data_IF_332067677442
#
_entry.id   IF_332067677442
#
_cell.length_a   1.000
_cell.length_b   1.000
_cell.length_c   1.000
_cell.angle_alpha   90.00
_cell.angle_beta   90.00
_cell.angle_gamma   90.00
#
_symmetry.space_group_name_H-M   'P 1'
#
loop_
_entity.id
_entity.type
_entity.pdbx_description
1 polymer ?
#
# COMPACT_ATOMS: atom_id res chain seq x y z
N UNK A 1 -34.66 4.21 -0.45
CA UNK A 1 -33.23 5.06 -1.18
C UNK A 1 -32.64 4.11 -1.74
N UNK A 2 -32.14 4.42 -3.15
CA UNK A 2 -32.05 3.47 -3.93
C UNK A 2 -30.49 3.58 -4.03
N UNK A 3 -29.53 3.05 -3.40
CA UNK A 3 -27.93 3.62 -3.29
C UNK A 3 -27.24 3.41 -4.70
N UNK A 4 -26.44 4.36 -5.16
CA UNK A 4 -25.10 4.21 -6.23
C UNK A 4 -24.51 4.15 -6.12
N UNK A 5 -23.87 3.09 -6.73
CA UNK A 5 -22.23 2.89 -6.09
C UNK A 5 -21.67 3.80 -6.96
N UNK A 6 -20.76 4.28 -5.71
CA UNK A 6 -19.91 5.23 -6.01
C UNK A 6 -19.00 4.46 -6.57
N UNK A 7 -18.41 5.76 -8.43
CA UNK A 7 -17.63 4.99 -8.88
C UNK A 7 -15.58 5.03 -8.68
N UNK A 8 -15.76 3.32 -8.36
CA UNK A 8 -14.36 3.14 -7.87
C UNK A 8 -13.07 3.07 -8.40
N UNK A 9 -13.44 3.55 -9.79
CA UNK A 9 -12.13 3.43 -10.73
C UNK A 9 -11.91 5.09 -11.65
N UNK A 10 -11.25 5.72 -10.95
CA UNK A 10 -11.30 6.84 -11.64
C UNK A 10 -9.85 7.48 -11.66
N UNK A 11 -9.00 6.36 -10.81
CA UNK A 11 -7.19 6.46 -10.99
C UNK A 11 -6.21 6.07 -11.97
N UNK A 12 -7.36 4.86 -12.80
CA UNK A 12 -6.38 3.85 -13.54
C UNK A 12 -6.44 4.66 -14.79
N UNK A 13 -6.48 5.75 -15.49
CA UNK A 13 -6.86 6.56 -16.66
C UNK A 13 -5.50 7.54 -16.93
N UNK A 14 -4.93 6.64 -18.18
CA UNK A 14 -4.27 7.44 -18.44
C UNK A 14 -4.50 9.04 -19.21
N UNK A 15 -4.49 10.52 -18.80
CA UNK A 15 -4.73 10.80 -19.74
C UNK A 15 -4.71 11.14 -21.76
N UNK A 16 -5.61 11.20 -22.33
CA UNK A 16 -5.64 11.60 -23.72
C UNK A 16 -5.70 12.89 -24.10
N UNK A 17 -4.54 13.20 -24.45
CA UNK A 17 -3.80 14.66 -25.07
C UNK A 17 -4.45 14.99 -26.52
N UNK A 18 -3.76 14.11 -26.56
CA UNK A 18 -3.84 14.19 -28.26
C UNK A 18 -4.85 13.20 -29.14
N UNK A 19 -6.35 13.49 -29.38
CA UNK A 19 -7.46 12.95 -29.71
C UNK A 19 -7.78 11.87 -28.78
N UNK A 20 -7.68 10.52 -29.11
CA UNK A 20 -7.92 9.18 -28.47
C UNK A 20 -6.48 8.68 -27.94
N UNK A 21 -5.31 9.76 -27.87
CA UNK A 21 -3.87 9.01 -27.53
C UNK A 21 -3.64 9.84 -26.29
N UNK A 22 -2.86 8.71 -25.34
CA UNK A 22 -2.49 9.33 -24.07
C UNK A 22 -0.72 10.05 -25.02
N UNK A 23 -0.38 10.88 -23.91
CA UNK A 23 0.77 11.57 -24.62
C UNK A 23 1.98 10.66 -24.67
N UNK A 24 2.14 9.49 -24.15
CA UNK A 24 3.05 8.59 -24.31
C UNK A 24 2.58 7.51 -25.48
N UNK A 25 1.45 7.85 -25.94
CA UNK A 25 1.33 6.51 -27.38
C UNK A 25 1.63 7.66 -28.31
N UNK A 26 1.37 8.95 -28.20
CA UNK A 26 2.25 10.12 -29.47
C UNK A 26 3.14 9.58 -29.27
N UNK A 27 3.73 10.18 -28.12
CA UNK A 27 5.22 9.66 -28.07
C UNK A 27 5.65 8.72 -29.16
N UNK A 28 5.47 7.70 -28.93
CA UNK A 28 6.09 6.45 -29.24
C UNK A 28 5.58 6.93 -30.97
N UNK A 29 4.67 7.38 -31.25
CA UNK A 29 4.08 7.66 -32.54
C UNK A 29 4.55 8.37 -33.41
N UNK A 30 4.55 9.50 -32.76
CA UNK A 30 5.69 10.45 -33.53
C UNK A 30 7.23 9.94 -33.37
N UNK A 31 7.84 9.37 -32.47
CA UNK A 31 9.24 9.16 -32.58
C UNK A 31 9.09 7.78 -33.71
N UNK A 32 8.40 7.18 -33.63
CA UNK A 32 8.86 6.18 -34.87
C UNK A 32 8.31 6.72 -36.60
N UNK A 33 7.71 7.56 -36.48
CA UNK A 33 7.58 8.49 -37.55
C UNK A 33 8.51 9.44 -38.16
N UNK A 34 9.38 10.36 -37.18
CA UNK A 34 10.64 10.63 -37.12
C UNK A 34 12.03 9.59 -37.63
N UNK A 35 12.04 8.32 -36.91
CA UNK A 35 12.96 7.40 -36.84
C UNK A 35 13.01 6.82 -38.14
N UNK A 36 11.76 6.82 -39.01
CA UNK A 36 11.41 6.42 -40.17
C UNK A 36 11.46 7.19 -41.62
N UNK A 37 10.99 8.66 -41.05
CA UNK A 37 11.69 9.33 -41.59
C UNK A 37 13.05 9.52 -41.97
N UNK A 38 14.06 9.19 -40.84
CA UNK A 38 15.48 9.39 -41.11
C UNK A 38 16.22 7.82 -41.10
N UNK A 39 15.50 7.05 -41.44
CA UNK A 39 16.36 5.55 -42.47
C UNK A 39 15.60 6.00 -43.97
N UNK A 40 15.10 7.02 -44.28
CA UNK A 40 14.38 6.93 -45.23
C UNK A 40 15.37 7.75 -46.09
N UNK A 41 15.86 8.72 -45.52
CA UNK A 41 16.98 9.73 -45.55
C UNK A 41 17.69 9.32 -46.00
N UNK A 42 18.61 8.53 -44.95
CA UNK A 42 19.86 7.93 -44.40
C UNK A 42 20.24 6.88 -45.39
N UNK A 43 19.41 5.58 -45.58
CA UNK A 43 20.08 4.89 -45.93
C UNK A 43 18.94 4.55 -47.66
N UNK A 44 20.42 4.56 -48.41
CA UNK A 44 19.68 4.34 -50.18
C UNK A 44 19.26 2.66 -50.32
N UNK A 45 18.93 2.81 -51.55
CA UNK A 45 18.38 1.24 -51.75
C UNK A 45 17.46 0.35 -51.71
N UNK A 46 17.84 -1.18 -51.63
CA UNK A 46 16.54 -2.06 -51.20
C UNK A 46 17.14 -2.15 -49.16
N UNK A 47 18.09 -1.79 -48.99
CA UNK A 47 18.05 -2.02 -47.98
C UNK A 47 17.55 -0.89 -46.46
N UNK A 48 17.01 -0.16 -47.50
CA UNK A 48 15.80 0.77 -46.38
C UNK A 48 14.90 0.11 -45.84
N UNK A 49 14.42 -0.71 -46.71
CA UNK A 49 13.17 -1.37 -46.40
C UNK A 49 13.13 -2.60 -45.35
N UNK A 50 14.68 -3.08 -44.96
CA UNK A 50 14.58 -3.73 -43.81
C UNK A 50 14.78 -3.08 -42.58
N UNK A 51 15.03 -1.41 -42.42
CA UNK A 51 15.10 -0.96 -41.26
C UNK A 51 13.31 -0.07 -41.45
N UNK A 52 12.32 0.53 -42.34
CA UNK A 52 11.48 0.99 -42.28
C UNK A 52 10.17 -0.04 -41.93
N UNK A 53 10.14 -1.12 -42.55
CA UNK A 53 9.29 -2.31 -42.24
C UNK A 53 9.09 -2.64 -40.72
N UNK A 54 10.07 -2.61 -40.16
CA UNK A 54 9.71 -3.24 -38.55
C UNK A 54 9.42 -1.94 -37.53
N UNK A 55 9.95 -1.08 -38.47
CA UNK A 55 10.30 0.25 -37.45
C UNK A 55 8.45 1.07 -37.74
N UNK A 56 8.01 0.94 -38.74
CA UNK A 56 6.29 1.19 -39.18
C UNK A 56 5.55 -0.15 -38.38
N UNK A 57 5.63 -0.72 -38.44
CA UNK A 57 4.86 -2.13 -37.80
C UNK A 57 5.49 -1.94 -36.21
N UNK A 58 6.38 -1.57 -35.61
CA UNK A 58 6.57 -1.58 -34.06
C UNK A 58 6.02 -0.35 -33.53
N UNK A 59 6.46 0.13 -33.95
CA UNK A 59 5.81 2.14 -33.62
C UNK A 59 4.08 1.97 -33.23
N UNK A 60 3.32 1.75 -34.12
CA UNK A 60 1.83 1.25 -33.89
C UNK A 60 1.66 0.50 -32.82
N UNK A 61 2.38 -0.72 -33.27
CA UNK A 61 2.29 -1.52 -31.84
C UNK A 61 2.87 -1.31 -30.55
N UNK A 62 3.84 -0.06 -30.08
CA UNK A 62 3.75 -0.04 -29.51
C UNK A 62 2.84 0.98 -28.36
N UNK A 63 2.57 1.41 -28.99
CA UNK A 63 1.58 2.76 -29.11
C UNK A 63 0.00 1.76 -28.54
N UNK A 64 -0.27 0.87 -29.24
CA UNK A 64 -1.78 0.20 -29.45
C UNK A 64 -2.39 -1.02 -28.84
N UNK A 65 -1.56 -1.77 -28.89
CA UNK A 65 -1.41 -3.27 -28.66
C UNK A 65 -1.11 -3.75 -27.07
N UNK A 66 -2.00 -3.91 -26.09
CA UNK A 66 -2.32 -4.08 -24.65
C UNK A 66 -1.82 -5.60 -25.34
N UNK A 67 -0.85 -6.06 -24.05
CA UNK A 67 -0.92 -8.17 -23.97
C UNK A 67 -1.00 -7.98 -22.53
N UNK A 68 -1.96 -9.57 -22.15
CA UNK A 68 -2.42 -10.01 -21.06
C UNK A 68 -2.35 -8.63 -20.33
N UNK A 69 -3.16 -7.55 -20.78
CA UNK A 69 -3.77 -6.42 -19.65
C UNK A 69 -2.90 -5.48 -19.50
N UNK A 70 -1.49 -5.58 -19.99
CA UNK A 70 -0.45 -4.23 -19.61
C UNK A 70 -0.25 -3.74 -20.69
N UNK A 71 0.47 -2.68 -21.03
CA UNK A 71 0.27 -1.80 -22.30
C UNK A 71 1.85 -2.55 -22.60
N UNK A 72 2.27 -2.28 -24.09
CA UNK A 72 3.18 -2.80 -24.90
C UNK A 72 4.96 -2.93 -24.39
N UNK A 73 4.78 -1.22 -23.80
CA UNK A 73 6.11 -0.77 -23.43
C UNK A 73 6.44 -1.74 -22.29
N UNK A 74 5.59 -1.49 -21.48
CA UNK A 74 5.72 -2.24 -20.41
C UNK A 74 5.90 -3.98 -20.40
N UNK A 75 5.67 -4.56 -21.14
CA UNK A 75 5.94 -5.67 -21.42
C UNK A 75 6.60 -6.15 -22.18
N UNK A 76 7.30 -5.41 -23.23
CA UNK A 76 8.36 -5.54 -23.50
C UNK A 76 9.56 -5.27 -23.12
N UNK A 77 9.33 -4.27 -21.75
CA UNK A 77 10.81 -4.38 -20.86
C UNK A 77 10.67 -5.58 -19.99
N UNK A 78 9.45 -5.98 -19.54
CA UNK A 78 9.74 -6.93 -18.87
C UNK A 78 10.30 -8.21 -19.99
N UNK A 79 9.53 -8.45 -21.00
CA UNK A 79 10.20 -9.63 -21.89
C UNK A 79 11.95 -9.12 -21.84
N UNK A 80 12.41 -8.13 -22.06
CA UNK A 80 13.94 -7.98 -22.31
C UNK A 80 14.60 -8.18 -21.25
N UNK A 81 14.11 -7.88 -19.53
CA UNK A 81 14.01 -8.51 -18.36
C UNK A 81 14.12 -9.94 -18.07
N UNK A 82 13.19 -10.24 -18.66
CA UNK A 82 13.13 -12.15 -18.58
C UNK A 82 14.17 -12.31 -19.24
N UNK A 83 14.52 -12.53 -20.47
CA UNK A 83 15.66 -12.57 -21.55
C UNK A 83 17.19 -12.52 -21.02
N UNK A 84 17.10 -11.00 -20.21
CA UNK A 84 18.70 -10.76 -20.23
C UNK A 84 18.86 -11.65 -18.58
N UNK A 85 17.99 -11.33 -17.29
CA UNK A 85 18.43 -11.47 -16.29
C UNK A 85 17.87 -13.38 -16.16
N UNK A 86 18.61 -13.77 -15.45
CA UNK A 86 18.09 -14.95 -14.84
C UNK A 86 17.25 -15.22 -13.57
N UNK A 87 16.27 -16.65 -13.73
CA UNK A 87 15.06 -16.72 -12.86
C UNK A 87 15.82 -17.27 -11.81
N UNK A 88 16.87 -16.69 -11.05
CA UNK A 88 17.06 -16.87 -9.69
C UNK A 88 16.43 -16.17 -8.42
N UNK A 89 15.83 -16.85 -7.95
CA UNK A 89 15.11 -16.17 -6.65
C UNK A 89 15.64 -16.41 -5.37
N UNK A 90 16.36 -15.69 -4.98
CA UNK A 90 17.39 -15.95 -3.49
C UNK A 90 16.63 -15.07 -2.56
N UNK A 91 16.35 -15.92 -1.27
CA UNK A 91 15.51 -15.36 -0.23
C UNK A 91 16.35 -14.67 0.17
N UNK A 92 16.25 -13.41 0.78
CA UNK A 92 16.53 -12.61 1.79
C UNK A 92 16.21 -12.44 2.81
N UNK A 93 16.95 -13.27 3.80
CA UNK A 93 15.86 -12.63 5.59
C UNK A 93 16.60 -11.53 6.35
N UNK A 94 15.88 -10.48 5.54
CA UNK A 94 16.16 -9.22 6.05
C UNK A 94 15.18 -8.93 6.80
N UNK A 95 15.44 -8.06 7.83
CA UNK A 95 14.16 -7.37 9.02
C UNK A 95 13.31 -6.53 8.10
N UNK A 96 13.01 -6.52 7.19
CA UNK A 96 11.88 -5.31 6.25
C UNK A 96 11.22 -4.99 7.09
N UNK A 97 10.54 -4.23 7.89
CA UNK A 97 9.97 -3.55 8.44
C UNK A 97 8.74 -3.62 7.52
N UNK A 98 7.41 -4.10 8.26
CA UNK A 98 6.37 -3.68 7.04
C UNK A 98 5.80 -2.76 6.66
N UNK A 99 5.81 -2.70 5.72
CA UNK A 99 4.96 -1.21 5.37
C UNK A 99 4.66 -0.35 6.46
N UNK A 100 3.37 -0.92 6.76
CA UNK A 100 2.34 -0.47 7.70
C UNK A 100 2.82 -0.62 9.63
N UNK A 101 3.87 -0.64 9.77
CA UNK A 101 4.68 -1.22 11.17
C UNK A 101 5.85 0.20 10.72
N UNK A 102 6.18 0.60 9.71
CA UNK A 102 7.11 1.64 9.25
C UNK A 102 7.08 2.62 10.32
N UNK A 103 7.85 3.31 11.10
CA UNK A 103 7.68 4.41 11.86
C UNK A 103 7.16 5.63 11.23
N UNK A 104 7.03 6.22 9.96
CA UNK A 104 6.40 7.05 9.33
C UNK A 104 4.68 6.86 9.47
N UNK A 105 4.09 5.29 9.68
CA UNK A 105 2.49 4.95 9.97
C UNK A 105 2.31 4.48 11.28
N UNK A 106 3.40 5.12 11.95
CA UNK A 106 2.67 4.94 13.78
C UNK A 106 2.20 5.90 14.15
N UNK A 107 1.73 6.90 13.37
CA UNK A 107 1.01 8.04 14.06
C UNK A 107 -0.44 7.67 13.46
N UNK A 108 -0.56 6.61 12.48
CA UNK A 108 -2.08 6.16 12.20
C UNK A 108 -2.50 5.35 13.63
N UNK A 109 -1.61 4.16 14.04
CA UNK A 109 -1.60 3.28 14.93
C UNK A 109 -2.04 3.89 16.59
N UNK A 110 -1.79 4.88 16.94
CA UNK A 110 -1.14 5.33 17.99
C UNK A 110 -2.14 6.38 18.11
N UNK A 111 -3.07 7.10 16.95
CA UNK A 111 -4.48 7.59 17.04
C UNK A 111 -5.24 7.16 17.22
N UNK A 112 -5.30 6.92 18.79
CA UNK A 112 -7.05 6.35 19.58
C UNK A 112 -8.28 7.04 18.32
N UNK A 113 -8.74 5.95 17.89
CA UNK A 113 -9.81 6.52 16.67
C UNK A 113 -10.75 7.41 17.64
N UNK A 114 -10.58 8.52 17.26
CA UNK A 114 -11.45 9.79 17.38
C UNK A 114 -12.75 9.05 17.61
N UNK A 115 -13.59 8.87 18.48
CA UNK A 115 -14.70 7.94 18.72
C UNK A 115 -16.26 9.31 18.15
N UNK A 116 -15.96 9.98 16.85
CA UNK A 116 -17.10 10.33 16.22
C UNK A 116 -18.33 9.27 17.06
N UNK A 117 -18.97 9.59 17.92
CA UNK A 117 -20.19 8.61 18.06
C UNK A 117 -21.30 8.23 16.45
N UNK A 118 -20.24 7.59 15.66
CA UNK A 118 -21.10 7.02 15.04
C UNK A 118 -22.01 5.62 15.51
N UNK A 119 -23.34 6.37 15.95
CA UNK A 119 -24.36 5.51 16.78
C UNK A 119 -24.09 4.27 15.18
N UNK A 120 -23.91 3.27 15.21
CA UNK A 120 -23.12 2.28 14.65
C UNK A 120 -24.22 1.50 13.72
N UNK A 121 -24.75 2.14 12.43
CA UNK A 121 -25.86 1.71 12.15
C UNK A 121 -25.97 0.69 11.57
N UNK A 122 -24.87 -0.11 11.56
CA UNK A 122 -24.82 -1.53 11.43
C UNK A 122 -25.64 -2.88 12.34
N UNK A 123 -24.67 -1.93 13.93
CA UNK A 123 -25.89 -3.04 15.40
C UNK A 123 -27.31 -2.64 15.15
N UNK A 124 -27.59 -1.69 15.04
CA UNK A 124 -29.39 -1.66 14.88
C UNK A 124 -29.86 -2.12 13.93
N UNK A 125 -29.24 -2.33 12.61
CA UNK A 125 -29.67 -3.20 11.24
C UNK A 125 -29.11 -4.40 11.69
N UNK A 126 -28.19 -5.39 12.09
CA UNK A 126 -27.66 -6.65 12.69
C UNK A 126 -29.10 -7.19 13.59
N UNK A 127 -29.43 -6.55 14.70
CA UNK A 127 -30.25 -6.56 15.77
C UNK A 127 -32.16 -6.47 14.68
N UNK A 128 -32.27 -5.51 14.02
CA UNK A 128 -33.04 -6.18 13.06
C UNK A 128 -33.47 -7.39 12.24
N UNK A 129 -32.34 -7.67 11.94
CA UNK A 129 -32.15 -8.98 10.85
C UNK A 129 -32.37 -10.30 11.44
N UNK A 130 -31.84 -9.95 13.07
CA UNK A 130 -31.45 -11.69 14.02
C UNK A 130 -33.12 -11.35 14.57
N UNK A 131 -33.74 -10.28 14.64
CA UNK A 131 -35.33 -10.60 15.05
C UNK A 131 -35.93 -10.74 13.94
N UNK A 132 -36.35 -10.27 12.80
CA UNK A 132 -36.13 -10.97 11.48
C UNK A 132 -36.56 -12.63 11.51
N UNK A 133 -35.18 -12.94 11.42
CA UNK A 133 -34.42 -14.57 10.85
C UNK A 133 -35.62 -15.18 11.96
N UNK A 134 -35.11 -14.58 13.68
CA UNK A 134 -35.94 -15.31 14.73
C UNK A 134 -37.87 -15.45 14.71
N UNK A 135 -37.93 -14.71 14.00
CA UNK A 135 -39.47 -14.11 14.28
C UNK A 135 -39.92 -15.08 13.35
N UNK A 136 -39.15 -15.51 11.83
CA UNK A 136 -39.49 -16.55 10.73
C UNK A 136 -38.96 -18.13 10.90
N UNK A 137 -38.64 -18.12 12.23
CA UNK A 137 -38.72 -19.33 12.55
C UNK A 137 -39.63 -20.03 13.65
N UNK A 138 -41.17 -20.51 12.82
CA UNK A 138 -41.84 -21.11 13.62
C UNK A 138 -41.41 -21.91 15.04
N UNK A 139 -41.70 -21.88 16.09
CA UNK A 139 -41.97 -22.48 17.04
C UNK A 139 -41.49 -23.65 16.84
N UNK A 140 -40.42 -24.31 17.25
CA UNK A 140 -39.58 -25.30 16.53
C UNK A 140 -39.74 -26.31 17.97
N UNK A 141 -40.32 -27.23 17.87
CA UNK A 141 -40.44 -28.99 19.25
C UNK A 141 -38.99 -29.11 18.80
N UNK A 142 -38.15 -29.36 17.65
CA UNK A 142 -36.44 -29.20 17.60
C UNK A 142 -35.89 -28.48 18.85
N UNK A 143 -36.09 -27.45 18.23
CA UNK A 143 -35.37 -26.09 19.15
C UNK A 143 -35.57 -26.43 20.98
N UNK A 144 -36.51 -27.17 21.29
CA UNK A 144 -37.05 -27.48 22.86
C UNK A 144 -36.45 -28.68 22.97
N UNK A 145 -36.62 -29.61 22.27
CA UNK A 145 -35.41 -30.97 22.11
C UNK A 145 -33.78 -30.64 22.44
N UNK A 146 -33.19 -30.00 21.28
CA UNK A 146 -32.55 -29.40 21.07
C UNK A 146 -31.63 -28.69 22.61
N UNK A 147 -32.61 -27.84 23.56
CA UNK A 147 -32.09 -27.40 24.80
C UNK A 147 -32.23 -28.28 25.87
N UNK A 148 -33.23 -28.86 25.93
CA UNK A 148 -33.29 -30.00 26.80
C UNK A 148 -32.07 -31.00 26.74
N UNK A 149 -31.78 -31.49 25.45
CA UNK A 149 -30.68 -32.10 25.34
C UNK A 149 -29.41 -31.59 25.84
N UNK A 150 -29.02 -29.84 25.65
CA UNK A 150 -28.07 -29.59 26.12
C UNK A 150 -28.09 -29.38 27.70
N UNK A 151 -29.30 -29.27 27.92
CA UNK A 151 -29.29 -29.48 29.92
C UNK A 151 -28.67 -30.92 30.45
N UNK A 152 -28.97 -31.79 29.48
CA UNK A 152 -29.05 -33.45 29.66
C UNK A 152 -27.42 -33.72 30.02
N UNK A 153 -26.60 -32.60 29.05
CA UNK A 153 -25.12 -33.35 28.72
C UNK A 153 -24.32 -32.98 30.54
N UNK A 154 -24.00 -34.13 30.89
CA UNK A 154 -22.69 -33.65 32.00
C UNK A 154 -21.87 -33.35 31.18
N UNK A 155 -21.72 -31.63 30.87
CA UNK A 155 -21.03 -30.79 30.55
C UNK A 155 -20.02 -30.66 32.54
N UNK A 156 -18.35 -30.64 32.33
CA UNK A 156 -17.72 -30.00 33.60
C UNK A 156 -18.19 -28.44 33.75
N UNK A 157 -18.51 -28.67 34.72
CA UNK A 157 -19.09 -27.45 35.46
C UNK A 157 -17.52 -25.99 35.77
N UNK A 158 -16.48 -26.71 35.43
CA UNK A 158 -15.54 -26.00 35.28
C UNK A 158 -15.30 -25.03 34.50
N UNK A 159 -16.69 -24.24 33.01
CA UNK A 159 -15.91 -23.83 32.13
C UNK A 159 -17.02 -23.20 31.92
N UNK A 160 -18.08 -22.69 32.59
CA UNK A 160 -19.64 -22.25 32.58
C UNK A 160 -19.25 -20.44 33.50
N UNK A 161 -17.91 -20.17 34.30
CA UNK A 161 -18.16 -19.28 34.75
C UNK A 161 -17.97 -18.43 33.25
N UNK A 162 -19.01 -17.20 33.40
CA UNK A 162 -18.12 -16.10 32.61
C UNK A 162 -16.14 -15.64 33.26
N UNK A 163 -15.39 -16.36 32.36
CA UNK A 163 -14.00 -15.80 33.07
C UNK A 163 -13.96 -14.69 33.75
N UNK A 164 -14.20 -14.34 34.76
CA UNK A 164 -13.44 -13.43 35.64
C UNK A 164 -11.96 -13.04 34.84
N UNK A 165 -11.99 -12.02 34.18
CA UNK A 165 -11.12 -11.69 33.27
C UNK A 165 -9.20 -12.05 34.40
N UNK A 166 -8.34 -12.10 33.98
CA UNK A 166 -7.38 -12.48 34.62
C UNK A 166 -7.33 -11.78 35.72
N UNK A 167 -7.24 -12.13 36.78
CA UNK A 167 -7.04 -11.49 38.32
C UNK A 167 -5.61 -10.27 38.27
N UNK A 168 -5.48 -9.26 38.52
CA UNK A 168 -4.85 -8.10 38.29
C UNK A 168 -3.54 -9.17 38.66
N UNK A 169 -2.64 -9.59 38.03
CA UNK A 169 -1.06 -9.67 38.36
C UNK A 169 -0.91 -8.72 39.43
N UNK A 170 -0.81 -8.66 40.49
CA UNK A 170 0.45 -7.53 41.16
C UNK A 170 1.52 -7.51 40.01
N UNK A 171 1.75 -6.31 39.69
CA UNK A 171 3.50 -6.12 38.64
C UNK A 171 3.99 -5.85 39.69
N UNK A 172 5.33 -6.61 40.35
CA UNK A 172 5.77 -6.10 41.24
C UNK A 172 6.38 -4.86 40.81
N UNK A 173 6.17 -4.19 42.06
CA UNK A 173 6.83 -2.68 41.77
C UNK A 173 8.59 -2.43 40.83
N UNK A 174 8.55 -2.31 40.03
CA UNK A 174 9.97 -2.25 39.49
C UNK A 174 10.08 -0.46 39.92
N UNK A 175 10.74 -0.22 40.39
CA UNK A 175 11.56 0.91 40.91
C UNK A 175 12.02 1.31 39.46
N UNK A 176 11.84 2.76 38.99
CA UNK A 176 11.98 3.68 38.15
C UNK A 176 12.92 3.96 38.38
N UNK A 177 14.29 3.74 37.74
CA UNK A 177 15.06 4.77 37.69
C UNK A 177 14.74 6.32 37.33
N UNK A 178 14.90 7.08 38.56
CA UNK A 178 14.96 8.40 38.12
C UNK A 178 14.74 8.81 37.42
N UNK A 179 13.79 9.58 36.88
CA UNK A 179 13.45 10.40 35.75
C UNK A 179 15.05 11.29 35.60
N UNK A 180 15.58 10.94 34.57
CA UNK A 180 17.52 11.69 34.33
C UNK A 180 16.36 13.21 34.16
N UNK A 181 16.39 14.31 34.82
CA UNK A 181 16.33 15.25 35.17
C UNK A 181 16.76 15.70 33.52
N UNK A 182 16.33 16.39 32.49
CA UNK A 182 16.33 17.07 31.74
C UNK A 182 16.93 18.67 32.15
N UNK A 183 18.26 17.97 31.95
CA UNK A 183 19.17 19.24 32.00
C UNK A 183 18.59 20.69 30.93
N UNK A 184 18.17 21.45 31.63
CA UNK A 184 17.19 22.48 30.35
C UNK A 184 18.47 22.79 29.44
N UNK A 185 18.66 22.66 28.14
CA UNK A 185 19.56 23.02 27.19
C UNK A 185 19.90 24.55 27.61
N UNK A 186 21.49 24.46 27.83
CA UNK A 186 21.95 25.95 27.78
C UNK A 186 20.88 26.88 26.80
N UNK A 187 20.49 27.52 26.86
CA UNK A 187 20.18 28.84 25.99
C UNK A 187 20.93 29.82 25.90
N UNK A 188 21.75 30.17 24.74
CA UNK A 188 22.85 31.18 24.67
C UNK A 188 24.21 31.11 25.23
N UNK A 189 24.46 30.11 24.25
CA UNK A 189 25.88 30.19 23.83
C UNK A 189 26.25 30.84 22.45
N UNK A 190 26.63 31.79 22.62
CA UNK A 190 27.14 32.98 21.46
C UNK A 190 27.79 32.34 20.13
N UNK A 191 26.67 32.75 18.95
CA UNK A 191 27.42 31.96 17.84
C UNK A 191 29.11 32.00 17.58
N UNK A 192 29.72 32.71 17.76
CA UNK A 192 31.00 32.43 17.72
C UNK A 192 32.04 31.77 18.60
N UNK A 193 31.66 31.33 19.54
CA UNK A 193 32.39 30.16 19.52
C UNK A 193 31.98 28.43 19.28
N UNK A 194 31.03 28.49 18.72
CA UNK A 194 30.24 27.38 18.03
C UNK A 194 31.19 27.19 16.73
N UNK A 195 31.94 27.84 16.27
CA UNK A 195 32.31 28.53 15.06
C UNK A 195 33.57 27.57 15.36
N UNK A 196 34.79 28.30 16.68
CA UNK A 196 35.57 28.17 17.04
C UNK A 196 35.69 26.73 17.35
N UNK A 197 34.76 26.35 18.15
CA UNK A 197 34.86 24.64 18.34
C UNK A 197 34.42 23.65 16.90
N UNK A 198 33.53 24.12 15.94
CA UNK A 198 33.54 23.05 14.82
C UNK A 198 35.37 23.80 13.86
N UNK A 199 35.65 24.78 14.20
CA UNK A 199 36.92 24.24 13.30
C UNK A 199 37.64 23.59 13.98
N UNK A 200 38.09 23.73 15.29
CA UNK A 200 38.99 22.75 16.51
C UNK A 200 38.63 21.37 16.01
N UNK A 201 37.62 21.07 15.82
CA UNK A 201 36.80 19.55 15.82
C UNK A 201 36.98 19.35 13.92
N UNK A 202 37.56 20.03 13.32
CA UNK A 202 37.71 19.16 11.85
C UNK A 202 36.57 19.48 11.19
N UNK A 203 35.25 19.76 11.56
CA UNK A 203 34.14 19.38 10.23
C UNK A 203 34.05 20.79 9.75
N UNK A 204 34.49 21.45 9.62
CA UNK A 204 34.27 22.95 8.68
C UNK A 204 36.01 23.30 7.79
N UNK A 205 36.04 23.30 7.10
CA UNK A 205 37.28 23.94 5.71
C UNK A 205 37.21 25.25 5.85
N UNK A 206 38.25 26.08 6.23
CA UNK A 206 37.56 27.55 6.29
C UNK A 206 38.33 27.69 4.84
N UNK A 207 36.84 28.38 4.03
CA UNK A 207 36.94 28.95 2.50
C UNK A 207 37.09 30.52 3.35
N UNK A 208 38.69 31.05 2.89
CA UNK A 208 38.84 32.33 2.87
C UNK A 208 38.70 32.87 0.91
N UNK A 209 37.85 34.21 1.24
CA UNK A 209 37.80 34.86 -0.40
C UNK A 209 36.60 35.41 0.21
#
# INVERSE_FOLDING_TARGET
MQQHSVPQNITGFEFKLIGPLTLKQFGYLAGAGILVFMFWVAVGGFWKWFFIIPTTLLGPALAFVPINGMSFDKWAFALIRSIMYPSIRVWHKESKEIGFLAPEFSYYLRRAPTIAPTEKPGRSRLETYLAQVRAERPGDKLEQLEQTRLYSLPLPEKDLSPAVGPRPVEVPEIKVPELITATPLPQDVPEKELAEKLTKLGVIKKEEG
#
